data_IF_100056619398
#
_entry.id   IF_100056619398
#
_cell.length_a   1.000
_cell.length_b   1.000
_cell.length_c   1.000
_cell.angle_alpha   90.00
_cell.angle_beta   90.00
_cell.angle_gamma   90.00
#
_symmetry.space_group_name_H-M   'P 1'
#
loop_
_entity.id
_entity.type
_entity.pdbx_description
1 polymer ?
#
# COMPACT_ATOMS: atom_id res chain seq x y z
N UNK A 1 -11.99 -42.46 -44.84
CA UNK A 1 -13.04 -43.33 -44.86
C UNK A 1 -13.23 -43.56 -43.42
N UNK A 2 -13.57 -43.19 -42.53
CA UNK A 2 -13.88 -43.33 -41.05
C UNK A 2 -15.24 -43.23 -40.76
N UNK A 3 -15.75 -44.09 -39.57
CA UNK A 3 -17.07 -44.19 -39.17
C UNK A 3 -17.67 -43.18 -38.60
N UNK A 4 -19.17 -43.16 -38.46
CA UNK A 4 -19.57 -42.13 -37.69
C UNK A 4 -20.58 -43.31 -36.83
N UNK A 5 -20.84 -43.35 -35.50
CA UNK A 5 -21.95 -44.02 -34.61
C UNK A 5 -22.82 -42.31 -34.46
N UNK A 6 -23.95 -43.24 -34.88
CA UNK A 6 -25.52 -42.52 -34.15
C UNK A 6 -25.39 -42.93 -32.63
N UNK A 7 -25.98 -42.38 -31.47
CA UNK A 7 -27.07 -40.89 -31.68
C UNK A 7 -27.72 -41.28 -30.59
N UNK A 8 -28.61 -39.86 -30.44
CA UNK A 8 -29.83 -39.89 -28.94
C UNK A 8 -30.64 -38.52 -29.35
N UNK A 9 -32.04 -38.63 -29.91
CA UNK A 9 -33.01 -37.57 -29.95
C UNK A 9 -33.81 -37.79 -28.27
N UNK A 10 -34.19 -36.63 -27.63
CA UNK A 10 -35.33 -36.62 -27.03
C UNK A 10 -35.26 -35.48 -25.96
N UNK A 11 -36.68 -34.51 -26.00
CA UNK A 11 -37.19 -34.00 -25.33
C UNK A 11 -37.53 -32.56 -25.77
N UNK A 12 -38.74 -32.81 -26.66
CA UNK A 12 -39.71 -31.81 -27.05
C UNK A 12 -40.72 -32.08 -27.59
N UNK A 13 -41.93 -32.47 -26.41
CA UNK A 13 -43.62 -32.45 -26.57
C UNK A 13 -43.74 -32.41 -25.25
N UNK A 14 -44.92 -31.28 -25.59
CA UNK A 14 -45.61 -30.67 -24.58
C UNK A 14 -46.52 -29.35 -24.87
N UNK A 15 -46.88 -28.89 -25.73
CA UNK A 15 -47.65 -28.02 -25.67
C UNK A 15 -49.27 -28.13 -25.97
N UNK A 16 -49.76 -28.12 -24.99
CA UNK A 16 -51.32 -27.98 -25.04
C UNK A 16 -51.85 -27.47 -24.07
N UNK A 17 -52.39 -26.05 -24.13
CA UNK A 17 -53.43 -25.38 -23.32
C UNK A 17 -53.32 -24.65 -21.92
N UNK A 18 -53.37 -23.49 -21.81
CA UNK A 18 -53.18 -23.00 -20.46
C UNK A 18 -53.11 -21.67 -20.58
N UNK A 19 -54.31 -20.59 -20.08
CA UNK A 19 -54.18 -19.42 -20.33
C UNK A 19 -53.27 -18.74 -19.28
N UNK A 20 -53.35 -17.99 -19.48
CA UNK A 20 -53.60 -16.36 -18.16
C UNK A 20 -52.37 -16.33 -17.46
N UNK A 21 -51.32 -15.26 -17.91
CA UNK A 21 -50.88 -14.89 -16.18
C UNK A 21 -50.45 -12.94 -16.76
N UNK A 22 -51.86 -12.47 -16.11
CA UNK A 22 -51.63 -11.10 -15.45
C UNK A 22 -51.73 -10.79 -13.54
N UNK A 23 -51.14 -11.01 -12.86
CA UNK A 23 -50.49 -10.90 -11.89
C UNK A 23 -51.71 -11.53 -10.38
N UNK A 24 -50.54 -10.89 -9.24
CA UNK A 24 -50.04 -10.06 -8.86
C UNK A 24 -48.81 -11.23 -7.71
N UNK A 25 -47.58 -11.04 -7.44
CA UNK A 25 -47.33 -11.44 -6.18
C UNK A 25 -46.36 -10.24 -5.37
N UNK A 26 -47.09 -8.96 -5.11
CA UNK A 26 -46.29 -8.01 -3.99
C UNK A 26 -47.14 -9.04 -2.68
N UNK A 27 -45.76 -9.13 -2.16
CA UNK A 27 -45.80 -8.73 -0.23
C UNK A 27 -44.65 -9.22 0.01
N UNK A 28 -44.33 -7.91 0.77
CA UNK A 28 -43.05 -7.73 1.80
C UNK A 28 -41.93 -7.29 1.21
N UNK A 29 -41.49 -5.89 0.65
CA UNK A 29 -40.40 -5.62 1.60
C UNK A 29 -40.92 -3.75 1.77
N UNK A 30 -41.44 -3.04 2.93
CA UNK A 30 -40.96 -1.64 3.54
C UNK A 30 -41.98 -0.54 2.28
N UNK A 31 -43.29 -0.11 2.44
CA UNK A 31 -43.31 1.18 2.19
C UNK A 31 -42.70 1.82 3.84
N UNK A 32 -42.03 3.07 4.14
CA UNK A 32 -42.32 3.83 5.22
C UNK A 32 -43.23 5.15 5.09
N UNK A 33 -44.50 5.45 4.83
CA UNK A 33 -45.26 6.87 4.54
C UNK A 33 -45.92 6.74 6.44
N UNK A 34 -45.09 7.53 6.85
CA UNK A 34 -45.64 8.40 8.41
C UNK A 34 -47.45 8.43 8.06
N UNK A 35 -48.33 8.50 9.01
CA UNK A 35 -49.36 8.67 9.16
C UNK A 35 -49.05 10.41 9.46
N UNK A 36 -49.97 11.29 8.80
CA UNK A 36 -50.08 12.57 9.25
C UNK A 36 -51.56 12.36 9.14
N UNK A 37 -52.56 13.54 10.04
CA UNK A 37 -53.67 13.40 10.69
C UNK A 37 -54.87 14.00 10.23
N UNK A 38 -55.91 13.94 9.78
CA UNK A 38 -57.33 13.71 9.92
C UNK A 38 -56.96 15.24 10.12
N UNK A 39 -57.92 15.97 8.79
CA UNK A 39 -58.71 17.00 8.61
C UNK A 39 -60.15 16.61 7.68
N UNK A 40 -61.33 17.09 8.56
CA UNK A 40 -62.24 16.73 7.71
C UNK A 40 -62.73 17.68 6.74
N UNK A 41 -62.90 17.47 5.31
CA UNK A 41 -63.96 18.46 4.41
C UNK A 41 -64.40 17.69 2.92
N UNK A 42 -65.24 17.49 2.74
CA UNK A 42 -65.93 17.51 1.37
C UNK A 42 -65.41 16.69 0.18
N UNK A 43 -65.83 15.78 0.02
CA UNK A 43 -65.96 15.08 -1.50
C UNK A 43 -65.30 15.31 -2.70
N UNK A 44 -64.61 14.53 -3.14
CA UNK A 44 -63.90 14.33 -4.48
C UNK A 44 -62.57 13.19 -4.46
N UNK A 45 -62.97 12.20 -5.13
CA UNK A 45 -61.88 11.05 -5.42
C UNK A 45 -60.52 11.47 -6.14
N UNK A 46 -59.60 11.58 -5.03
CA UNK A 46 -58.02 12.12 -5.47
C UNK A 46 -57.27 10.48 -5.87
N UNK A 47 -57.16 10.50 -6.66
CA UNK A 47 -56.26 9.39 -7.09
C UNK A 47 -54.70 9.21 -5.85
N UNK A 48 -54.40 8.85 -5.60
CA UNK A 48 -52.71 8.92 -4.65
C UNK A 48 -51.83 9.19 -5.98
N UNK A 49 -51.33 10.74 -6.24
CA UNK A 49 -50.08 10.59 -6.82
C UNK A 49 -49.60 10.28 -5.49
N UNK A 50 -48.52 8.82 -6.34
CA UNK A 50 -46.96 8.39 -5.91
C UNK A 50 -46.49 9.55 -6.37
N UNK A 51 -45.56 10.77 -5.18
CA UNK A 51 -44.27 11.18 -6.28
C UNK A 51 -43.76 10.29 -6.56
N UNK A 52 -43.00 10.45 -7.55
CA UNK A 52 -42.22 9.66 -8.12
C UNK A 52 -40.71 9.97 -7.34
N UNK A 53 -40.28 8.23 -6.93
CA UNK A 53 -39.01 8.91 -6.53
C UNK A 53 -37.79 9.43 -7.12
N UNK A 54 -37.10 10.20 -6.55
CA UNK A 54 -36.10 10.34 -6.97
C UNK A 54 -35.08 9.30 -7.80
N UNK A 55 -35.08 8.93 -8.89
CA UNK A 55 -34.41 7.96 -9.60
C UNK A 55 -34.52 6.92 -11.19
N UNK A 56 -35.40 7.48 -11.74
CA UNK A 56 -36.29 6.79 -12.34
C UNK A 56 -36.24 7.68 -13.98
N UNK A 57 -34.77 7.91 -14.55
CA UNK A 57 -34.72 7.84 -16.06
C UNK A 57 -35.16 7.48 -16.83
N UNK A 58 -35.79 7.94 -17.60
CA UNK A 58 -36.74 6.53 -18.41
C UNK A 58 -35.41 6.06 -19.80
N UNK A 59 -35.52 4.70 -19.36
CA UNK A 59 -34.71 3.90 -20.37
C UNK A 59 -34.53 4.21 -22.15
N UNK A 60 -36.17 5.27 -21.99
CA UNK A 60 -35.92 5.87 -23.60
C UNK A 60 -36.59 4.13 -23.91
N UNK A 61 -36.89 4.19 -25.39
CA UNK A 61 -37.71 3.14 -26.49
C UNK A 61 -36.22 2.12 -26.55
N UNK A 62 -37.06 0.87 -26.40
CA UNK A 62 -35.49 -0.42 -26.73
C UNK A 62 -35.30 -0.50 -28.00
N UNK A 63 -34.40 -0.45 -28.00
CA UNK A 63 -33.15 -0.78 -29.08
C UNK A 63 -33.15 -2.19 -29.46
N UNK A 64 -33.54 -3.32 -28.55
CA UNK A 64 -33.44 -4.32 -29.17
C UNK A 64 -33.92 -5.33 -28.24
N UNK A 65 -34.23 -6.72 -28.49
CA UNK A 65 -34.54 -7.67 -27.51
C UNK A 65 -33.18 -7.87 -26.56
N UNK A 66 -33.69 -8.55 -25.85
CA UNK A 66 -32.81 -9.32 -24.89
C UNK A 66 -31.42 -10.05 -25.80
N UNK A 67 -30.38 -9.87 -25.19
CA UNK A 67 -29.21 -10.77 -25.70
C UNK A 67 -28.53 -11.13 -24.72
N UNK A 68 -29.06 -12.52 -24.51
CA UNK A 68 -27.51 -13.40 -23.90
C UNK A 68 -26.86 -14.21 -24.48
N UNK A 69 -26.05 -14.36 -23.68
CA UNK A 69 -24.61 -15.21 -23.97
C UNK A 69 -23.08 -14.10 -23.67
N UNK A 70 -23.46 -13.88 -23.03
CA UNK A 70 -22.50 -12.38 -22.72
C UNK A 70 -21.57 -13.53 -21.48
N UNK A 71 -20.51 -12.74 -21.26
CA UNK A 71 -19.70 -12.94 -20.44
C UNK A 71 -20.17 -13.89 -19.10
N UNK A 72 -19.66 -14.83 -18.85
CA UNK A 72 -19.95 -15.63 -17.18
C UNK A 72 -21.55 -15.69 -17.21
N UNK A 73 -22.60 -15.87 -18.19
CA UNK A 73 -23.63 -15.90 -18.45
C UNK A 73 -24.71 -14.88 -18.58
N UNK A 74 -24.03 -14.12 -18.61
CA UNK A 74 -24.80 -12.22 -18.42
C UNK A 74 -25.83 -11.92 -19.66
N UNK A 75 -26.39 -11.08 -19.50
CA UNK A 75 -27.61 -10.71 -20.83
C UNK A 75 -27.48 -9.39 -20.86
N UNK A 76 -27.80 -8.45 -22.12
CA UNK A 76 -28.18 -7.34 -21.72
C UNK A 76 -29.24 -6.70 -22.64
N UNK A 77 -30.15 -5.90 -22.23
CA UNK A 77 -30.86 -5.31 -23.33
C UNK A 77 -30.67 -4.36 -23.47
N UNK A 78 -30.74 -3.15 -24.37
CA UNK A 78 -30.35 -1.87 -25.31
C UNK A 78 -31.28 -1.19 -25.41
N UNK A 79 -31.54 0.01 -24.62
CA UNK A 79 -32.62 1.34 -25.02
C UNK A 79 -31.84 2.35 -25.25
N UNK A 80 -32.40 3.57 -26.11
CA UNK A 80 -32.17 4.73 -26.06
C UNK A 80 -31.40 5.61 -25.41
N UNK A 81 -31.71 5.28 -24.40
CA UNK A 81 -31.70 6.32 -22.88
C UNK A 81 -29.78 5.48 -22.16
N UNK A 82 -29.64 4.18 -22.47
CA UNK A 82 -28.78 3.37 -21.88
C UNK A 82 -29.49 2.03 -21.70
N UNK A 83 -28.73 1.26 -20.86
CA UNK A 83 -28.75 -0.69 -21.11
C UNK A 83 -28.91 -0.92 -19.76
N UNK A 84 -29.72 -1.82 -19.90
CA UNK A 84 -30.24 -3.12 -18.70
C UNK A 84 -29.02 -4.77 -18.82
N UNK A 85 -28.26 -4.94 -17.85
CA UNK A 85 -27.56 -5.70 -17.40
C UNK A 85 -28.07 -6.73 -16.59
N UNK A 86 -28.31 -7.81 -17.24
CA UNK A 86 -28.48 -9.17 -16.10
C UNK A 86 -27.94 -9.55 -16.10
N UNK A 87 -26.90 -10.66 -14.57
CA UNK A 87 -26.24 -11.62 -14.14
C UNK A 87 -27.63 -12.12 -13.33
N UNK A 88 -27.29 -13.69 -13.00
CA UNK A 88 -27.88 -14.68 -11.99
C UNK A 88 -27.59 -13.96 -10.08
N UNK A 89 -26.45 -13.12 -10.26
CA UNK A 89 -26.27 -12.83 -9.20
C UNK A 89 -26.97 -11.42 -8.75
N UNK A 90 -26.89 -10.48 -9.99
CA UNK A 90 -27.42 -9.30 -9.01
C UNK A 90 -28.55 -9.05 -9.86
N UNK A 91 -29.21 -9.83 -10.31
CA UNK A 91 -30.83 -9.46 -11.15
C UNK A 91 -30.13 -8.45 -12.43
N UNK A 92 -31.35 -7.86 -12.97
CA UNK A 92 -31.75 -6.99 -14.09
C UNK A 92 -31.15 -5.52 -13.17
N UNK A 93 -30.04 -4.83 -13.63
CA UNK A 93 -28.82 -3.58 -13.07
C UNK A 93 -29.07 -2.46 -14.62
N UNK A 94 -29.35 -1.64 -14.20
CA UNK A 94 -29.76 -0.45 -15.25
C UNK A 94 -28.01 0.41 -15.20
N UNK A 95 -28.34 1.09 -16.47
CA UNK A 95 -26.36 1.58 -16.53
C UNK A 95 -27.42 2.71 -17.77
N UNK A 96 -27.09 3.97 -17.13
CA UNK A 96 -27.36 5.35 -18.17
C UNK A 96 -26.40 6.33 -18.15
N UNK A 97 -26.68 7.31 -19.30
CA UNK A 97 -25.79 8.36 -19.55
C UNK A 97 -24.57 8.49 -19.44
N UNK A 98 -24.08 9.56 -18.73
CA UNK A 98 -22.03 9.72 -19.21
C UNK A 98 -21.33 8.70 -18.21
N UNK A 99 -22.51 7.74 -17.04
CA UNK A 99 -21.59 6.60 -16.69
C UNK A 99 -21.85 5.32 -18.06
N UNK A 100 -23.03 5.31 -18.23
CA UNK A 100 -23.05 4.03 -19.37
C UNK A 100 -21.98 4.58 -20.26
N UNK A 101 -21.56 5.91 -21.32
CA UNK A 101 -20.82 6.02 -22.23
C UNK A 101 -18.73 5.92 -21.59
N UNK A 102 -18.69 5.86 -19.99
CA UNK A 102 -17.42 5.46 -19.75
C UNK A 102 -17.62 3.81 -19.37
N UNK A 103 -18.34 3.37 -18.73
CA UNK A 103 -18.77 2.27 -18.77
C UNK A 103 -18.44 1.60 -20.62
N UNK A 104 -19.20 1.75 -21.24
CA UNK A 104 -18.94 1.44 -22.47
C UNK A 104 -17.54 1.76 -23.14
N UNK A 105 -16.69 3.24 -22.87
CA UNK A 105 -15.31 2.88 -22.74
C UNK A 105 -14.58 2.16 -22.22
N UNK A 106 -14.68 1.36 -21.29
CA UNK A 106 -14.24 0.54 -20.10
C UNK A 106 -14.03 -0.79 -21.04
N UNK A 107 -14.76 -1.13 -21.88
CA UNK A 107 -14.55 -2.72 -22.69
C UNK A 107 -16.00 -3.35 -21.60
N UNK A 108 -16.74 -2.33 -21.12
CA UNK A 108 -18.24 -3.01 -20.82
C UNK A 108 -18.16 -3.96 -20.09
N UNK A 109 -19.27 -5.48 -19.96
CA UNK A 109 -18.64 -6.54 -19.12
C UNK A 109 -17.68 -7.53 -19.09
N UNK A 110 -16.70 -7.18 -20.27
CA UNK A 110 -15.70 -7.60 -20.69
C UNK A 110 -14.68 -7.39 -20.18
N UNK A 111 -14.78 -5.85 -19.76
CA UNK A 111 -13.49 -5.33 -19.43
C UNK A 111 -12.90 -5.86 -17.91
N UNK A 112 -12.52 -4.73 -17.16
CA UNK A 112 -12.03 -4.94 -15.60
C UNK A 112 -13.19 -4.14 -14.41
N UNK A 113 -14.09 -3.96 -15.12
CA UNK A 113 -15.09 -3.41 -14.70
C UNK A 113 -16.10 -4.53 -13.89
N UNK A 114 -16.40 -5.70 -15.00
CA UNK A 114 -17.12 -6.11 -15.20
C UNK A 114 -18.67 -6.12 -15.21
N UNK A 115 -20.12 -6.85 -14.65
CA UNK A 115 -21.20 -6.15 -14.50
C UNK A 115 -21.17 -4.94 -13.63
N UNK A 116 -22.54 -4.32 -13.71
CA UNK A 116 -22.85 -3.52 -12.86
C UNK A 116 -23.47 -4.49 -11.50
N UNK A 117 -22.93 -4.18 -10.37
CA UNK A 117 -23.58 -5.01 -9.57
C UNK A 117 -25.13 -4.39 -8.58
N UNK A 118 -25.34 -2.58 -8.67
CA UNK A 118 -26.07 -1.96 -8.12
C UNK A 118 -26.83 -0.80 -9.32
N UNK A 119 -28.20 -0.31 -9.42
CA UNK A 119 -28.09 0.44 -10.05
C UNK A 119 -27.28 1.83 -9.54
N UNK A 120 -27.40 3.27 -10.64
CA UNK A 120 -26.77 4.53 -10.23
C UNK A 120 -27.47 5.42 -9.04
N UNK A 121 -26.56 5.48 -7.87
CA UNK A 121 -26.98 6.38 -6.76
C UNK A 121 -26.26 7.87 -7.10
N UNK A 122 -27.53 8.66 -7.50
CA UNK A 122 -27.12 10.00 -7.28
C UNK A 122 -27.88 10.73 -5.82
N UNK A 123 -26.83 11.86 -6.09
CA UNK A 123 -27.80 13.03 -4.59
C UNK A 123 -26.36 12.88 -3.55
N UNK A 124 -24.76 12.54 -4.75
CA UNK A 124 -23.72 12.54 -3.43
C UNK A 124 -23.60 14.10 -3.59
N UNK A 125 -22.25 14.68 -2.86
CA UNK A 125 -21.97 16.34 -2.75
C UNK A 125 -21.96 16.63 -4.08
N UNK A 126 -21.98 17.53 -4.14
CA UNK A 126 -21.47 18.87 -5.74
C UNK A 126 -22.04 17.48 -6.55
N UNK A 127 -23.31 17.19 -6.85
CA UNK A 127 -24.19 16.38 -7.47
C UNK A 127 -23.55 16.04 -8.31
N UNK A 128 -22.93 14.84 -7.56
CA UNK A 128 -22.54 13.57 -7.74
C UNK A 128 -23.15 12.53 -8.23
N UNK A 129 -22.98 11.18 -9.18
CA UNK A 129 -23.69 10.23 -8.92
C UNK A 129 -22.49 9.08 -8.90
N UNK A 130 -22.72 8.01 -8.62
CA UNK A 130 -21.54 6.75 -8.66
C UNK A 130 -22.39 5.70 -8.76
N UNK A 131 -22.04 5.01 -9.29
CA UNK A 131 -22.74 3.18 -9.87
C UNK A 131 -21.72 2.20 -9.60
N UNK A 132 -21.61 0.98 -8.56
CA UNK A 132 -20.87 -0.12 -8.67
C UNK A 132 -20.96 -1.25 -9.52
N UNK A 133 -19.74 -2.07 -9.97
CA UNK A 133 -19.39 -2.91 -10.61
C UNK A 133 -18.92 -3.82 -10.12
N UNK A 134 -18.43 -5.17 -10.27
CA UNK A 134 -17.67 -6.23 -9.91
C UNK A 134 -16.43 -5.75 -9.41
N UNK A 135 -15.82 -4.81 -10.31
CA UNK A 135 -13.90 -4.70 -9.97
C UNK A 135 -13.44 -3.23 -9.72
N UNK A 136 -15.29 -2.42 -9.60
CA UNK A 136 -14.55 -0.92 -9.01
C UNK A 136 -16.17 0.08 -9.01
N UNK A 137 -15.82 1.05 -9.31
CA UNK A 137 -16.93 1.80 -9.31
C UNK A 137 -16.54 2.98 -10.59
N UNK A 138 -17.80 3.44 -10.75
CA UNK A 138 -18.06 4.15 -12.44
C UNK A 138 -18.40 6.21 -11.60
N UNK A 139 -17.65 7.13 -11.07
CA UNK A 139 -18.31 8.31 -10.52
C UNK A 139 -18.93 8.93 -11.56
N UNK A 140 -19.99 10.48 -11.05
CA UNK A 140 -19.75 10.97 -12.63
C UNK A 140 -20.29 12.16 -11.47
N UNK A 141 -19.63 13.48 -12.03
CA UNK A 141 -19.89 14.74 -11.60
C UNK A 141 -20.18 15.98 -12.75
N UNK A 142 -20.83 16.89 -12.49
CA UNK A 142 -20.98 18.17 -13.45
C UNK A 142 -19.59 18.77 -13.95
N UNK A 143 -18.88 18.54 -12.67
CA UNK A 143 -17.35 19.34 -13.38
C UNK A 143 -16.69 18.86 -14.05
N UNK A 144 -16.38 17.40 -13.64
CA UNK A 144 -15.19 16.29 -14.29
C UNK A 144 -15.95 15.22 -14.78
N UNK A 145 -17.11 14.89 -14.74
CA UNK A 145 -17.49 13.86 -15.92
C UNK A 145 -17.42 12.68 -15.49
N UNK A 146 -17.74 11.36 -15.84
CA UNK A 146 -17.54 10.18 -15.64
C UNK A 146 -16.18 9.19 -15.59
N UNK A 147 -15.63 8.63 -14.40
CA UNK A 147 -14.36 8.27 -14.71
C UNK A 147 -14.82 6.94 -13.66
N UNK A 148 -13.99 6.09 -13.66
CA UNK A 148 -13.63 4.61 -13.07
C UNK A 148 -12.36 4.76 -12.01
N UNK A 149 -12.84 3.73 -11.17
CA UNK A 149 -11.36 3.57 -10.12
C UNK A 149 -11.96 2.11 -9.78
N UNK A 150 -10.76 1.46 -9.91
CA UNK A 150 -10.55 0.30 -10.44
C UNK A 150 -9.43 -0.02 -8.58
N UNK A 151 -9.60 -1.98 -8.67
CA UNK A 151 -8.49 -2.40 -8.14
C UNK A 151 -8.04 -2.11 -7.13
N UNK A 152 -6.65 -2.36 -7.12
CA UNK A 152 -5.81 -1.48 -6.01
C UNK A 152 -6.21 0.26 -5.14
N UNK A 153 -6.36 0.76 -6.08
CA UNK A 153 -7.02 1.97 -6.13
C UNK A 153 -8.49 2.25 -5.40
N UNK A 154 -9.33 1.33 -5.47
CA UNK A 154 -10.46 1.40 -4.95
C UNK A 154 -10.21 1.04 -3.44
N UNK A 155 -9.96 0.09 -3.55
CA UNK A 155 -9.13 0.25 -2.03
C UNK A 155 -8.78 0.87 -1.07
N UNK A 156 -7.46 1.90 -1.50
CA UNK A 156 -7.30 2.95 -1.40
C UNK A 156 -8.18 4.14 -1.04
N UNK A 157 -8.75 4.22 -2.20
CA UNK A 157 -9.87 5.54 -1.95
C UNK A 157 -11.21 5.00 -0.91
N UNK A 158 -11.48 3.61 -1.04
CA UNK A 158 -12.43 3.41 0.44
C UNK A 158 -11.66 3.60 1.51
N UNK A 159 -10.71 3.33 1.89
CA UNK A 159 -10.23 3.62 3.40
C UNK A 159 -10.23 4.94 3.49
N UNK A 160 -10.26 5.70 2.70
CA UNK A 160 -10.17 7.47 2.55
C UNK A 160 -11.76 8.29 2.54
N UNK A 161 -12.81 6.80 2.94
CA UNK A 161 -14.34 8.10 2.80
C UNK A 161 -14.63 8.22 1.77
N UNK A 162 -14.03 7.89 0.12
CA UNK A 162 -14.54 8.07 -0.71
C UNK A 162 -14.28 9.13 -1.16
N UNK A 163 -15.31 10.27 -1.95
CA UNK A 163 -15.38 11.45 -2.63
C UNK A 163 -15.82 12.48 -1.52
N UNK A 164 -16.72 11.76 -0.08
CA UNK A 164 -16.45 12.61 1.13
C UNK A 164 -15.08 12.70 1.89
N UNK A 165 -13.78 12.13 1.51
CA UNK A 165 -12.94 11.99 1.80
C UNK A 165 -11.95 13.49 1.21
N UNK A 166 -10.38 13.57 1.86
CA UNK A 166 -9.54 14.36 1.26
C UNK A 166 -8.92 14.50 -0.05
N UNK A 167 -9.46 13.42 -0.96
CA UNK A 167 -9.17 13.51 -2.25
C UNK A 167 -9.96 13.97 -3.08
N UNK A 168 -11.30 13.97 -2.90
CA UNK A 168 -12.92 14.32 -3.67
C UNK A 168 -12.76 12.70 -4.77
N UNK A 169 -13.77 13.76 -5.63
CA UNK A 169 -13.80 12.96 -6.45
C UNK A 169 -12.41 12.51 -7.85
N UNK A 170 -12.94 11.18 -8.48
CA UNK A 170 -11.80 11.24 -9.65
C UNK A 170 -12.09 12.38 -10.70
N UNK A 171 -10.27 12.24 -11.00
CA UNK A 171 -10.33 13.81 -12.36
C UNK A 171 -9.88 13.29 -13.81
N UNK A 172 -9.37 11.88 -13.57
CA UNK A 172 -9.33 11.25 -15.01
C UNK A 172 -9.17 9.56 -14.98
N UNK A 173 -8.85 8.57 -15.66
CA UNK A 173 -8.58 7.35 -15.40
C UNK A 173 -7.41 7.01 -14.97
N UNK A 174 -7.32 5.71 -14.16
CA UNK A 174 -5.93 4.97 -14.25
C UNK A 174 -4.94 4.76 -15.21
N UNK A 175 -3.61 5.43 -15.13
CA UNK A 175 -2.58 5.48 -16.01
C UNK A 175 -1.56 3.92 -15.62
N UNK A 176 -1.48 3.20 -16.49
CA UNK A 176 -0.54 2.14 -15.72
C UNK A 176 0.67 2.24 -16.56
N UNK A 177 1.43 3.48 -16.98
CA UNK A 177 2.55 3.51 -17.97
C UNK A 177 4.05 3.69 -16.97
N UNK A 178 3.39 3.61 -15.61
CA UNK A 178 4.92 3.88 -14.72
C UNK A 178 5.84 2.82 -14.15
N UNK A 179 7.05 3.89 -13.82
CA UNK A 179 7.92 2.48 -13.21
C UNK A 179 7.41 1.55 -12.85
N UNK A 180 8.22 0.37 -13.33
CA UNK A 180 8.04 -1.03 -12.08
C UNK A 180 6.86 -1.72 -12.46
N UNK A 181 5.90 -1.91 -13.29
CA UNK A 181 4.22 -2.04 -13.54
C UNK A 181 3.52 -1.05 -12.35
N UNK A 182 3.77 0.21 -12.58
CA UNK A 182 3.29 0.71 -11.34
C UNK A 182 1.89 1.49 -12.07
N UNK A 183 0.57 2.33 -10.85
CA UNK A 183 -0.54 2.69 -11.85
C UNK A 183 -0.33 4.02 -10.93
N UNK A 184 -1.58 5.29 -11.34
CA UNK A 184 -1.82 5.71 -10.40
C UNK A 184 -2.89 6.64 -11.20
N UNK A 185 -3.74 6.97 -10.48
CA UNK A 185 -5.27 8.04 -10.95
C UNK A 185 -5.56 8.87 -10.19
N UNK A 186 -5.48 10.19 -10.76
CA UNK A 186 -5.86 11.64 -10.04
C UNK A 186 -7.12 11.95 -9.70
N UNK A 187 -7.42 12.61 -8.29
CA UNK A 187 -8.17 12.75 -7.85
C UNK A 187 -8.53 14.24 -7.73
N UNK A 188 -9.36 15.00 -7.27
CA UNK A 188 -9.58 16.80 -7.41
C UNK A 188 -8.28 17.54 -6.69
N UNK A 189 -8.13 16.58 -5.77
CA UNK A 189 -6.67 16.94 -4.81
C UNK A 189 -5.63 16.28 -4.88
N UNK A 190 -5.54 15.09 -4.94
CA UNK A 190 -4.32 14.47 -5.15
C UNK A 190 -4.48 13.13 -5.88
N UNK A 191 -3.78 12.47 -5.93
CA UNK A 191 -3.56 11.23 -6.69
C UNK A 191 -3.16 9.86 -5.42
N UNK A 192 -3.57 9.17 -6.34
CA UNK A 192 -3.45 7.50 -5.65
C UNK A 192 -2.43 6.59 -6.64
N UNK A 193 -1.26 6.51 -5.87
CA UNK A 193 0.04 5.79 -6.75
C UNK A 193 -0.34 4.31 -6.12
N UNK A 194 -0.23 3.26 -7.07
CA UNK A 194 -0.05 1.77 -7.21
C UNK A 194 1.13 1.39 -7.50
N UNK A 195 2.54 0.63 -6.57
CA UNK A 195 3.41 -0.33 -7.96
C UNK A 195 3.02 -1.70 -7.09
N UNK A 196 3.07 -3.22 -7.17
CA UNK A 196 3.35 -4.13 -6.93
C UNK A 196 3.69 -4.52 -5.80
N UNK A 197 4.82 -3.50 -5.37
CA UNK A 197 5.91 -3.82 -4.32
C UNK A 197 5.33 -2.76 -3.02
N UNK A 198 4.38 -1.84 -3.45
CA UNK A 198 4.08 -0.97 -2.40
C UNK A 198 2.69 -1.11 -1.84
N UNK A 199 1.51 -1.70 -2.97
CA UNK A 199 0.31 -1.18 -3.21
C UNK A 199 -0.11 0.33 -3.13
N UNK A 200 -1.42 0.58 -2.85
CA UNK A 200 -2.06 1.78 -3.43
C UNK A 200 -2.03 2.73 -2.49
N UNK A 201 -1.57 3.76 -2.43
CA UNK A 201 -1.35 4.83 -1.29
C UNK A 201 -1.73 6.06 -1.93
N UNK A 202 -2.39 7.02 -1.33
CA UNK A 202 -2.47 8.20 -1.36
C UNK A 202 -1.25 9.38 -1.30
N UNK A 203 -1.53 10.48 -2.12
CA UNK A 203 -0.27 11.43 -2.04
C UNK A 203 -1.60 12.84 -2.12
N UNK A 204 -1.19 14.08 -1.42
CA UNK A 204 -1.80 15.05 -1.69
C UNK A 204 -1.10 16.26 -1.35
N UNK A 205 -1.50 18.00 -1.54
CA UNK A 205 -1.07 18.88 -0.92
C UNK A 205 0.28 18.87 -0.91
N UNK A 206 0.77 19.83 -0.03
CA UNK A 206 2.02 20.47 -0.30
C UNK A 206 3.69 18.74 -0.62
N UNK A 207 2.85 17.73 0.15
CA UNK A 207 3.59 16.76 0.22
C UNK A 207 3.73 15.63 -1.38
N UNK A 208 2.32 16.31 -2.12
CA UNK A 208 2.38 15.61 -3.56
C UNK A 208 3.33 16.47 -4.35
N UNK A 209 3.20 17.75 -4.04
CA UNK A 209 4.38 18.94 -4.76
C UNK A 209 5.56 18.88 -4.68
N UNK A 210 5.78 18.63 -3.13
CA UNK A 210 7.13 18.08 -2.96
C UNK A 210 7.84 16.92 -3.92
N UNK A 211 6.84 15.63 -3.60
CA UNK A 211 7.14 14.54 -4.38
C UNK A 211 7.17 14.63 -5.90
N UNK A 212 6.64 15.53 -6.12
CA UNK A 212 6.75 15.75 -7.76
C UNK A 212 7.86 17.04 -8.23
N UNK A 213 8.61 17.75 -7.48
CA UNK A 213 9.52 18.14 -7.55
C UNK A 213 11.04 17.14 -7.49
N UNK A 214 10.67 15.90 -6.54
CA UNK A 214 11.51 14.64 -6.45
C UNK A 214 11.35 13.88 -7.50
N UNK A 215 10.89 14.10 -8.86
CA UNK A 215 10.67 13.93 -9.78
C UNK A 215 10.11 11.96 -10.18
N UNK A 216 8.91 12.01 -8.81
CA UNK A 216 7.91 11.13 -8.72
C UNK A 216 8.42 9.72 -8.58
N UNK A 217 7.81 8.70 -9.07
CA UNK A 217 8.08 7.38 -8.63
C UNK A 217 9.71 6.83 -9.63
N UNK A 218 10.11 7.70 -10.25
CA UNK A 218 11.77 7.34 -10.90
C UNK A 218 12.47 8.54 -10.18
N UNK A 219 12.51 9.43 -8.97
CA UNK A 219 12.87 10.12 -8.28
C UNK A 219 13.75 9.15 -7.06
N UNK A 220 14.34 9.62 -6.63
CA UNK A 220 14.91 9.10 -5.61
C UNK A 220 14.43 8.44 -4.27
N UNK A 221 13.20 8.71 -4.12
CA UNK A 221 12.16 8.56 -3.20
C UNK A 221 11.89 6.84 -3.75
N UNK A 222 11.39 6.36 -4.67
CA UNK A 222 10.34 5.45 -5.36
C UNK A 222 9.02 5.59 -4.83
N UNK A 223 8.23 4.76 -5.20
CA UNK A 223 7.04 5.07 -4.82
C UNK A 223 6.23 4.93 -3.51
N UNK A 224 5.28 5.94 -3.15
CA UNK A 224 4.80 5.79 -1.46
C UNK A 224 4.40 4.08 -0.94
N UNK A 225 4.91 4.34 0.39
CA UNK A 225 4.51 2.93 1.42
C UNK A 225 3.53 3.53 2.38
N UNK A 226 3.40 4.30 2.65
CA UNK A 226 1.86 4.59 3.50
C UNK A 226 1.26 6.37 2.94
N UNK A 227 -0.38 6.41 3.77
CA UNK A 227 -0.60 7.58 3.50
C UNK A 227 0.17 8.70 4.38
N UNK A 228 -0.20 10.09 4.04
CA UNK A 228 0.45 11.02 4.86
C UNK A 228 -0.26 10.96 6.15
N UNK A 229 0.38 11.50 7.43
CA UNK A 229 0.36 10.71 8.72
C UNK A 229 0.48 12.58 9.17
N UNK A 230 -0.41 13.14 10.34
CA UNK A 230 -0.20 14.49 10.64
C UNK A 230 0.01 14.10 12.17
N UNK A 231 0.28 15.53 12.74
CA UNK A 231 0.13 15.87 14.46
C UNK A 231 1.29 15.28 14.73
N UNK A 232 2.31 15.64 14.17
CA UNK A 232 3.33 15.81 14.06
C UNK A 232 3.52 16.97 14.87
N UNK A 233 5.08 16.98 15.92
CA UNK A 233 5.49 18.73 16.63
C UNK A 233 5.18 19.76 15.23
N UNK A 234 4.75 20.64 16.00
CA UNK A 234 4.74 22.09 14.89
C UNK A 234 3.72 21.82 13.83
N UNK A 235 2.96 21.16 14.55
CA UNK A 235 1.28 20.52 13.43
C UNK A 235 2.01 20.00 12.13
N UNK A 236 3.19 19.63 11.90
CA UNK A 236 3.72 18.71 11.25
C UNK A 236 3.02 17.53 10.49
N UNK A 237 3.06 16.91 9.08
CA UNK A 237 2.87 15.94 8.36
C UNK A 237 4.13 15.12 7.85
N UNK A 238 4.13 13.76 7.62
CA UNK A 238 5.38 13.21 6.81
C UNK A 238 4.04 12.08 6.22
N UNK A 239 5.29 11.40 5.10
CA UNK A 239 4.52 10.60 4.42
C UNK A 239 5.87 9.34 3.82
N UNK A 240 5.93 8.46 3.98
CA UNK A 240 6.72 7.04 4.04
C UNK A 240 6.51 7.24 2.34
N UNK A 241 8.21 6.72 1.69
CA UNK A 241 8.39 6.70 0.37
C UNK A 241 9.18 4.95 0.40
N UNK A 242 9.71 4.68 -0.26
CA UNK A 242 10.37 3.16 -0.54
C UNK A 242 11.76 3.36 -0.09
N UNK A 243 12.10 4.58 -0.35
CA UNK A 243 13.56 5.16 0.53
C UNK A 243 14.04 6.45 0.98
N UNK A 244 12.80 6.98 1.61
CA UNK A 244 13.11 7.78 2.67
C UNK A 244 11.35 8.38 2.98
N UNK A 245 11.38 9.54 3.57
CA UNK A 245 10.69 10.15 3.93
C UNK A 245 10.24 11.66 3.62
N UNK A 246 9.25 12.09 3.39
CA UNK A 246 9.10 13.68 3.29
C UNK A 246 8.20 14.23 4.15
N UNK A 247 9.04 15.20 4.93
CA UNK A 247 8.58 16.42 6.11
C UNK A 247 7.84 17.48 5.60
N UNK A 248 6.85 17.55 6.12
CA UNK A 248 6.20 18.97 5.99
C UNK A 248 5.90 19.74 6.86
N UNK A 249 5.78 20.99 7.39
CA UNK A 249 5.43 22.07 8.44
C UNK A 249 5.43 23.30 6.96
N UNK A 250 4.93 24.31 7.82
CA UNK A 250 4.32 25.35 7.08
C UNK A 250 5.29 26.14 7.14
N UNK A 251 6.75 26.34 7.79
CA UNK A 251 8.00 26.88 8.39
C UNK A 251 8.83 26.24 7.34
N UNK A 252 9.02 24.80 6.90
CA UNK A 252 10.02 24.59 5.97
C UNK A 252 9.06 23.88 4.59
N UNK A 253 8.17 23.92 4.20
CA UNK A 253 7.29 23.38 3.12
C UNK A 253 8.04 21.75 3.35
N UNK A 254 7.95 20.97 1.92
CA UNK A 254 7.88 19.16 1.69
C UNK A 254 9.27 19.19 2.00
N UNK A 255 9.76 18.69 2.77
CA UNK A 255 11.34 18.36 2.09
C UNK A 255 11.70 16.39 2.71
N UNK A 256 12.20 16.14 1.29
CA UNK A 256 12.67 14.84 1.53
C UNK A 256 13.59 14.14 2.51
N UNK A 257 14.15 13.15 3.41
CA UNK A 257 14.98 12.90 3.67
C UNK A 257 15.28 10.93 3.31
N UNK A 258 16.33 10.64 3.47
CA UNK A 258 16.21 9.57 2.58
C UNK A 258 17.70 8.90 3.44
N UNK A 259 18.12 7.80 2.96
CA UNK A 259 19.19 6.96 3.00
C UNK A 259 19.80 6.94 4.51
N UNK A 260 21.32 7.28 4.37
CA UNK A 260 22.38 7.16 5.62
C UNK A 260 21.39 8.72 6.67
N UNK A 261 21.45 9.89 5.87
CA UNK A 261 21.07 10.69 6.85
C UNK A 261 19.70 10.66 7.34
N UNK A 262 18.66 9.94 6.76
CA UNK A 262 17.52 9.50 7.23
C UNK A 262 17.71 9.03 8.82
N UNK A 263 18.45 7.87 8.63
CA UNK A 263 18.76 6.49 9.25
C UNK A 263 19.78 7.73 10.64
N UNK A 264 20.25 8.54 10.13
CA UNK A 264 20.70 9.43 11.59
C UNK A 264 19.65 10.18 12.60
N UNK A 265 19.14 10.85 11.30
CA UNK A 265 17.99 12.05 12.03
C UNK A 265 16.56 10.81 12.67
N UNK A 266 16.44 9.52 12.00
CA UNK A 266 15.62 8.68 12.92
C UNK A 266 15.91 7.96 14.67
N UNK A 267 17.76 7.86 14.22
CA UNK A 267 18.24 7.83 15.59
C UNK A 267 18.41 8.83 16.59
N UNK A 268 18.15 9.83 15.98
CA UNK A 268 18.22 11.63 16.61
C UNK A 268 16.76 11.82 16.98
N UNK A 269 15.73 11.15 17.44
CA UNK A 269 14.85 11.26 17.44
C UNK A 269 13.49 11.88 16.48
N UNK A 270 13.95 12.03 15.18
CA UNK A 270 13.19 12.65 14.63
C UNK A 270 13.16 14.08 14.25
N UNK A 271 12.09 14.55 13.83
CA UNK A 271 11.38 16.49 13.91
C UNK A 271 11.18 16.31 15.71
N UNK A 272 11.08 15.51 16.60
CA UNK A 272 10.84 15.83 17.91
C UNK A 272 12.22 15.98 18.26
N UNK A 273 13.62 15.23 17.92
CA UNK A 273 14.78 15.63 18.29
C UNK A 273 15.62 17.06 18.15
N UNK A 274 16.85 16.93 18.89
CA UNK A 274 17.68 17.99 18.47
C UNK A 274 17.70 18.66 17.03
N UNK A 275 17.21 18.11 15.95
CA UNK A 275 17.69 18.68 14.75
C UNK A 275 16.23 19.18 14.62
N UNK A 276 15.62 19.17 14.79
CA UNK A 276 14.32 19.64 14.56
C UNK A 276 13.76 19.05 12.81
N UNK A 277 12.70 19.64 12.40
CA UNK A 277 12.69 19.47 10.64
C UNK A 277 13.69 19.76 9.93
N UNK A 278 13.96 18.85 8.48
CA UNK A 278 14.07 19.49 7.14
C UNK A 278 14.13 20.84 6.97
N UNK A 279 15.27 21.35 6.21
CA UNK A 279 15.10 22.87 6.00
C UNK A 279 15.39 22.50 4.32
N UNK A 280 15.87 21.88 3.81
CA UNK A 280 15.61 21.34 2.16
C UNK A 280 16.03 20.04 2.07
N UNK A 281 16.47 19.88 0.68
CA UNK A 281 15.98 18.16 0.55
C UNK A 281 17.95 17.54 0.67
N UNK A 282 18.37 16.95 0.32
CA UNK A 282 19.90 16.67 1.15
C UNK A 282 20.25 17.14 -0.71
N UNK A 283 21.60 17.93 -0.79
CA UNK A 283 22.38 18.47 -1.57
C UNK A 283 23.56 17.66 -1.53
N UNK A 284 23.69 16.85 -3.24
CA UNK A 284 25.58 16.02 -3.15
C UNK A 284 26.58 17.16 -3.88
N UNK A 285 26.91 18.32 -3.40
CA UNK A 285 28.04 18.80 -4.21
C UNK A 285 29.50 18.23 -4.04
N UNK A 286 29.41 17.98 -5.20
CA UNK A 286 30.81 17.01 -6.12
C UNK A 286 31.89 16.45 -4.89
N UNK A 287 31.96 15.65 -5.01
CA UNK A 287 32.75 14.90 -3.86
C UNK A 287 32.32 13.87 -2.52
N UNK A 288 31.36 13.32 -3.44
CA UNK A 288 30.65 12.06 -2.22
C UNK A 288 30.38 12.27 -1.17
N UNK A 289 30.27 13.45 -0.71
CA UNK A 289 29.42 14.11 0.64
C UNK A 289 28.23 14.66 0.45
N UNK A 290 26.97 14.36 1.03
CA UNK A 290 25.97 14.24 0.78
C UNK A 290 25.34 15.42 1.72
N UNK A 291 24.84 16.43 2.06
CA UNK A 291 24.36 17.09 3.39
C UNK A 291 22.68 17.63 3.31
N UNK A 292 22.66 17.46 4.22
CA UNK A 292 20.38 17.84 4.49
C UNK A 292 20.91 18.66 5.88
N UNK A 293 20.41 20.20 5.60
CA UNK A 293 20.06 20.53 6.60
C UNK A 293 18.75 20.74 7.47
N UNK A 294 18.54 21.12 8.29
CA UNK A 294 17.61 20.84 9.43
C UNK A 294 17.98 22.21 10.24
N UNK A 295 16.23 22.47 11.24
CA UNK A 295 16.11 23.29 11.95
C UNK A 295 17.34 23.67 12.50
N UNK A 296 18.10 22.66 13.29
CA UNK A 296 18.97 22.60 14.56
C UNK A 296 20.33 22.14 14.39
N UNK A 297 20.25 21.95 12.80
CA UNK A 297 22.01 21.61 12.24
C UNK A 297 21.64 20.99 11.12
N UNK A 298 23.20 20.63 10.93
CA UNK A 298 23.46 20.07 9.51
C UNK A 298 24.08 18.75 9.39
N UNK A 299 23.83 17.59 8.86
CA UNK A 299 23.78 16.24 8.70
C UNK A 299 25.17 16.17 7.24
N UNK A 300 26.06 15.25 7.43
CA UNK A 300 26.80 15.49 6.13
C UNK A 300 27.50 14.02 6.27
N UNK A 301 26.49 13.19 5.32
CA UNK A 301 27.06 12.31 4.84
C UNK A 301 28.22 11.75 4.13
N UNK A 302 29.35 10.89 4.28
CA UNK A 302 30.23 11.07 3.19
C UNK A 302 30.45 9.75 2.64
N UNK A 303 30.36 9.20 1.55
CA UNK A 303 30.31 8.53 0.75
C UNK A 303 31.14 7.25 0.96
N UNK A 304 32.63 7.78 1.34
CA UNK A 304 34.00 7.34 1.19
C UNK A 304 34.00 6.63 1.98
N UNK A 305 33.68 7.27 3.35
CA UNK A 305 33.91 6.39 4.85
C UNK A 305 32.60 5.94 5.20
N UNK A 306 31.29 6.39 4.81
CA UNK A 306 30.38 5.71 5.12
C UNK A 306 29.39 6.59 6.68
N UNK A 307 29.95 7.65 7.14
CA UNK A 307 29.62 7.90 8.21
C UNK A 307 28.75 9.17 7.82
N UNK A 308 27.66 9.58 9.21
CA UNK A 308 27.63 10.84 9.10
C UNK A 308 27.66 11.49 10.60
N UNK A 309 27.88 12.95 10.03
CA UNK A 309 28.68 14.25 10.94
C UNK A 309 27.45 15.31 11.04
N UNK A 310 27.31 16.20 12.22
CA UNK A 310 26.99 17.06 12.62
C UNK A 310 26.38 17.53 13.87
N UNK A 311 25.62 18.01 14.51
CA UNK A 311 24.98 18.30 15.92
C UNK A 311 24.42 16.95 16.54
N UNK A 312 24.78 16.37 17.42
CA UNK A 312 24.58 15.50 18.04
C UNK A 312 25.30 14.31 17.31
N UNK A 313 25.80 14.45 16.27
CA UNK A 313 26.72 13.41 15.32
C UNK A 313 27.85 12.37 16.09
N UNK A 314 28.73 13.32 16.98
CA UNK A 314 29.62 12.15 17.77
C UNK A 314 30.15 12.20 18.96
N UNK A 315 30.16 11.31 19.07
CA UNK A 315 31.51 11.13 20.61
C UNK A 315 31.11 9.28 21.17
N UNK A 316 32.37 9.16 19.94
CA UNK A 316 32.56 7.58 20.07
C UNK A 316 32.16 6.30 19.07
N UNK A 317 32.48 6.57 17.93
CA UNK A 317 32.16 4.70 17.57
C UNK A 317 31.01 3.76 17.23
N UNK A 318 29.96 4.79 16.43
CA UNK A 318 28.50 3.94 16.16
C UNK A 318 28.81 3.42 14.65
N UNK A 319 28.36 1.73 14.82
CA UNK A 319 28.30 1.46 13.54
C UNK A 319 27.13 2.00 12.38
N UNK A 320 27.29 1.77 11.06
CA UNK A 320 26.33 2.64 10.51
C UNK A 320 24.57 1.28 10.62
N UNK A 321 23.93 1.81 10.56
CA UNK A 321 22.65 1.11 10.41
C UNK A 321 22.18 1.23 9.24
N UNK A 322 21.82 0.25 8.93
CA UNK A 322 20.51 0.19 7.24
C UNK A 322 19.56 0.30 7.92
N UNK A 323 18.56 0.79 7.07
CA UNK A 323 17.02 1.29 7.34
C UNK A 323 16.15 0.20 6.72
N UNK A 324 15.66 -0.18 6.87
CA UNK A 324 14.28 -1.36 6.09
C UNK A 324 14.11 -2.34 6.63
N UNK A 325 13.26 -2.90 5.70
CA UNK A 325 13.02 -4.24 6.35
C UNK A 325 14.13 -5.02 5.54
N UNK A 326 14.41 -6.63 6.66
CA UNK A 326 15.35 -6.81 6.03
C UNK A 326 14.84 -7.71 4.78
N UNK A 327 15.79 -7.83 3.40
CA UNK A 327 15.50 -8.12 2.27
C UNK A 327 15.60 -9.50 1.84
N UNK A 328 15.97 -9.87 2.65
CA UNK A 328 15.78 -11.58 2.46
C UNK A 328 14.95 -12.33 3.62
N UNK A 329 14.08 -11.80 4.31
CA UNK A 329 12.78 -12.48 4.81
C UNK A 329 12.21 -13.37 4.35
N UNK A 330 12.11 -13.16 2.79
CA UNK A 330 11.01 -13.88 1.81
C UNK A 330 11.83 -14.44 0.85
N UNK A 331 13.39 -14.52 0.52
CA UNK A 331 13.95 -15.19 -0.36
C UNK A 331 13.08 -16.48 -0.66
N UNK A 332 13.02 -16.33 -2.32
CA UNK A 332 12.68 -17.67 -2.35
C UNK A 332 12.95 -18.69 -2.52
N UNK A 333 13.16 -20.16 -1.34
CA UNK A 333 13.95 -21.01 -0.93
C UNK A 333 14.63 -21.52 -2.55
N UNK A 334 15.73 -22.01 -2.86
CA UNK A 334 16.28 -23.36 -4.11
C UNK A 334 16.16 -24.67 -3.40
N UNK A 335 14.47 -25.00 -2.16
CA UNK A 335 14.82 -25.93 -1.97
C UNK A 335 15.24 -26.50 -0.65
N UNK A 336 15.59 -25.27 0.17
CA UNK A 336 16.17 -25.61 1.67
C UNK A 336 16.16 -24.07 2.48
N UNK A 337 16.48 -23.66 3.06
CA UNK A 337 15.78 -22.91 4.36
C UNK A 337 16.56 -21.47 4.56
N UNK A 338 18.24 -21.76 4.14
CA UNK A 338 19.18 -20.70 3.51
C UNK A 338 19.36 -20.58 2.53
N UNK A 339 18.87 -20.77 1.50
CA UNK A 339 19.28 -20.48 -0.14
C UNK A 339 18.16 -19.44 -0.26
N UNK A 340 19.01 -18.61 -1.45
CA UNK A 340 18.12 -18.12 -2.51
C UNK A 340 18.68 -17.84 -3.69
N UNK A 341 18.06 -18.53 -4.85
CA UNK A 341 18.51 -18.01 -6.10
C UNK A 341 19.69 -19.40 -6.41
N UNK A 342 19.65 -20.76 -5.81
CA UNK A 342 20.75 -21.18 -6.30
C UNK A 342 22.33 -21.42 -5.28
N UNK A 343 21.84 -19.94 -4.29
CA UNK A 343 23.16 -19.37 -3.67
C UNK A 343 23.03 -20.03 -1.95
N UNK A 344 23.49 -20.14 -1.25
CA UNK A 344 23.74 -20.43 0.37
C UNK A 344 23.58 -19.50 0.37
N UNK A 345 24.86 -18.42 0.20
CA UNK A 345 25.56 -17.07 0.78
C UNK A 345 24.77 -16.39 0.10
N UNK A 346 24.80 -15.10 0.97
CA UNK A 346 24.00 -13.24 0.31
C UNK A 346 25.33 -12.61 -0.19
N UNK A 347 24.95 -11.71 -0.69
CA UNK A 347 25.91 -10.99 -0.92
C UNK A 347 27.06 -10.17 0.00
N UNK A 348 26.54 -10.18 1.35
CA UNK A 348 27.46 -10.05 2.40
C UNK A 348 28.27 -11.35 2.95
N UNK A 349 28.13 -12.59 1.83
CA UNK A 349 28.75 -13.81 2.72
C UNK A 349 28.39 -14.53 3.43
N UNK A 350 27.37 -14.03 3.70
CA UNK A 350 26.80 -14.99 5.48
C UNK A 350 25.60 -15.75 4.77
N UNK A 351 25.29 -17.12 5.53
CA UNK A 351 24.38 -17.91 4.88
C UNK A 351 23.17 -17.03 4.81
N UNK A 352 21.63 -16.99 4.16
CA UNK A 352 20.52 -16.50 4.22
C UNK A 352 19.91 -16.53 5.49
N UNK A 353 19.05 -15.66 5.88
CA UNK A 353 18.37 -15.91 7.24
C UNK A 353 18.75 -16.30 8.51
N UNK A 354 20.32 -16.14 8.77
CA UNK A 354 21.02 -16.38 9.52
C UNK A 354 21.17 -15.37 10.45
N UNK A 355 21.43 -15.59 12.06
CA UNK A 355 21.93 -14.34 12.96
C UNK A 355 23.06 -13.19 12.42
N UNK A 356 24.14 -14.01 11.52
CA UNK A 356 25.11 -13.27 11.11
C UNK A 356 24.88 -12.13 9.51
N UNK A 357 24.36 -12.98 8.79
CA UNK A 357 23.54 -12.51 7.56
C UNK A 357 22.77 -11.35 8.13
N UNK A 358 21.79 -11.06 9.06
CA UNK A 358 20.78 -10.42 9.47
C UNK A 358 21.78 -9.12 10.09
N UNK A 359 22.76 -9.48 10.76
CA UNK A 359 22.89 -8.48 11.63
C UNK A 359 24.05 -7.65 11.00
N UNK A 360 24.61 -8.76 9.69
CA UNK A 360 25.41 -7.80 8.78
C UNK A 360 24.61 -7.30 7.41
N UNK A 361 23.42 -7.50 7.12
CA UNK A 361 22.51 -6.47 7.31
C UNK A 361 21.92 -4.77 7.62
N UNK A 362 21.97 -5.79 8.99
CA UNK A 362 21.20 -4.54 9.93
C UNK A 362 22.84 -3.46 9.89
N UNK A 363 23.77 -3.91 10.00
CA UNK A 363 24.89 -2.57 10.44
C UNK A 363 25.61 -2.33 8.99
N UNK A 364 24.92 -2.47 7.46
CA UNK A 364 26.02 -2.43 5.92
C UNK A 364 27.07 -2.93 6.16
N UNK A 365 27.14 -4.68 6.55
CA UNK A 365 28.69 -4.63 6.96
C UNK A 365 28.32 -5.91 5.53
N UNK A 366 29.79 -6.76 4.79
CA UNK A 366 30.12 -7.90 4.47
C UNK A 366 31.16 -8.75 5.55
N UNK A 367 31.30 -9.93 5.13
CA UNK A 367 32.06 -11.10 5.83
C UNK A 367 33.37 -10.21 6.23
N UNK A 368 33.54 -9.57 5.29
CA UNK A 368 35.50 -9.36 5.18
C UNK A 368 35.89 -8.39 6.15
N UNK A 369 34.98 -7.45 6.38
CA UNK A 369 34.85 -6.64 7.87
C UNK A 369 34.65 -6.71 9.26
N UNK A 370 34.07 -8.09 9.22
CA UNK A 370 33.73 -8.75 10.42
C UNK A 370 34.40 -10.12 10.85
N UNK A 371 34.72 -11.17 10.20
CA UNK A 371 35.65 -11.88 10.83
C UNK A 371 36.48 -12.71 9.17
N UNK A 372 37.78 -13.19 9.60
CA UNK A 372 38.68 -13.23 8.34
C UNK A 372 38.92 -15.13 8.62
N UNK A 373 37.93 -16.15 9.49
CA UNK A 373 38.29 -17.19 10.04
C UNK A 373 37.39 -18.22 8.59
N UNK A 374 36.59 -17.61 7.82
CA UNK A 374 35.60 -18.58 6.81
C UNK A 374 34.84 -19.28 7.11
N UNK A 375 34.15 -19.24 8.34
CA UNK A 375 33.57 -20.39 8.79
C UNK A 375 31.96 -19.81 9.43
N UNK A 376 31.34 -18.64 9.31
CA UNK A 376 30.47 -17.74 8.74
C UNK A 376 29.13 -18.09 9.61
N UNK A 377 30.10 -18.35 11.33
CA UNK A 377 29.17 -18.43 12.48
C UNK A 377 29.16 -17.34 13.39
N UNK A 378 28.87 -17.07 14.17
CA UNK A 378 29.25 -15.57 14.82
C UNK A 378 30.42 -16.10 16.04
N UNK A 379 30.86 -17.48 16.12
CA UNK A 379 32.13 -17.82 17.21
C UNK A 379 33.27 -16.42 16.75
N UNK A 380 33.86 -16.42 16.15
CA UNK A 380 34.88 -15.58 15.52
C UNK A 380 34.36 -13.92 15.73
N UNK A 381 33.45 -13.28 15.65
CA UNK A 381 32.79 -12.06 15.70
C UNK A 381 34.10 -11.29 16.13
N UNK A 382 33.68 -11.36 17.94
CA UNK A 382 34.37 -10.48 18.85
C UNK A 382 35.91 -10.63 18.24
N UNK A 383 36.57 -11.95 18.13
CA UNK A 383 38.13 -11.51 17.90
C UNK A 383 37.99 -10.79 16.04
N UNK A 384 37.57 -11.14 15.80
CA UNK A 384 37.66 -10.40 14.19
C UNK A 384 37.04 -8.97 14.40
N UNK A 385 36.40 -8.39 15.73
CA UNK A 385 36.12 -7.43 15.66
C UNK A 385 37.65 -6.40 16.64
N UNK A 386 37.67 -7.33 17.31
CA UNK A 386 39.15 -6.75 18.26
C UNK A 386 40.51 -6.66 16.82
N UNK A 387 40.84 -7.41 16.29
CA UNK A 387 41.52 -7.68 14.95
C UNK A 387 41.59 -6.58 14.53
N UNK A 388 40.33 -5.97 14.23
CA UNK A 388 40.39 -4.48 13.49
C UNK A 388 40.03 -3.52 13.75
N UNK A 389 40.59 -3.38 15.34
CA UNK A 389 41.03 -2.22 16.12
C UNK A 389 39.55 -1.67 16.55
N UNK A 390 38.72 -2.29 16.42
CA UNK A 390 37.07 -2.26 16.93
C UNK A 390 36.98 -2.32 18.43
N UNK A 391 35.90 -1.44 18.29
CA UNK A 391 35.69 -1.60 19.92
C UNK A 391 34.47 -2.50 20.46
N UNK A 392 34.61 -2.91 21.46
CA UNK A 392 34.21 -4.17 22.16
C UNK A 392 33.89 -3.48 23.83
N UNK A 393 32.75 -3.62 24.31
CA UNK A 393 32.35 -3.37 25.52
C UNK A 393 31.38 -4.28 25.94
N UNK A 394 31.22 -4.20 27.62
CA UNK A 394 30.29 -4.97 28.16
C UNK A 394 29.10 -4.11 28.14
N UNK A 395 29.26 -2.90 27.95
CA UNK A 395 27.88 -1.79 28.05
C UNK A 395 27.05 -2.34 26.94
N UNK A 396 26.03 -2.23 26.50
CA UNK A 396 24.58 -2.19 25.37
C UNK A 396 24.47 -0.44 24.77
N UNK A 397 24.20 -0.55 23.51
CA UNK A 397 23.94 0.65 23.12
C UNK A 397 23.13 0.44 21.81
N UNK A 398 22.12 1.42 21.76
CA UNK A 398 21.21 0.93 20.48
C UNK A 398 22.34 1.28 19.34
N UNK A 399 22.17 0.27 18.20
CA UNK A 399 22.79 -0.25 17.45
C UNK A 399 23.76 -1.31 17.48
N UNK A 400 24.31 -1.47 18.77
CA UNK A 400 25.63 -2.43 18.63
C UNK A 400 25.14 -3.95 18.73
N UNK A 401 26.33 -4.38 18.24
CA UNK A 401 26.02 -5.93 17.83
C UNK A 401 25.84 -6.52 19.20
N UNK A 402 25.09 -7.25 19.84
CA UNK A 402 25.19 -7.91 21.29
C UNK A 402 25.35 -8.86 20.67
N UNK A 403 26.90 -9.81 21.09
CA UNK A 403 27.47 -11.37 20.80
C UNK A 403 27.41 -12.41 21.53
N UNK A 404 27.21 -13.52 21.41
CA UNK A 404 27.35 -14.59 22.68
C UNK A 404 28.50 -15.50 22.10
N UNK A 405 28.71 -16.20 22.86
CA UNK A 405 30.22 -16.72 22.41
C UNK A 405 30.13 -18.04 22.07
N UNK A 406 29.88 -19.16 21.39
CA UNK A 406 29.69 -20.48 21.44
C UNK A 406 29.80 -21.06 22.74
N UNK A 407 30.10 -20.62 23.68
CA UNK A 407 29.68 -21.52 24.87
C UNK A 407 28.73 -21.36 25.53
N UNK A 408 28.34 -20.41 25.29
CA UNK A 408 27.03 -19.56 25.86
C UNK A 408 25.56 -20.00 25.37
N UNK A 409 25.91 -20.52 24.05
CA UNK A 409 24.93 -20.72 23.38
C UNK A 409 24.56 -22.32 23.15
N UNK A 410 23.32 -22.90 22.87
CA UNK A 410 23.54 -24.70 23.06
C UNK A 410 23.63 -24.57 21.54
N UNK A 411 23.93 -23.54 20.29
CA UNK A 411 23.97 -24.01 18.81
C UNK A 411 25.74 -24.51 18.81
N UNK A 412 26.46 -23.97 19.76
CA UNK A 412 28.14 -24.03 19.43
C UNK A 412 28.51 -23.45 18.61
N UNK A 413 27.85 -22.75 17.99
CA UNK A 413 28.54 -21.56 16.63
C UNK A 413 28.33 -20.13 17.27
N UNK A 414 28.21 -19.79 18.08
CA UNK A 414 28.04 -18.36 18.64
C UNK A 414 26.44 -18.04 18.48
N UNK A 415 25.98 -16.78 18.69
CA UNK A 415 25.26 -16.07 18.13
C UNK A 415 24.99 -14.39 18.16
N UNK A 416 24.50 -13.61 16.94
CA UNK A 416 24.69 -11.94 17.17
C UNK A 416 23.36 -11.68 17.00
N UNK A 417 23.23 -10.22 17.69
CA UNK A 417 21.55 -9.60 17.71
C UNK A 417 22.16 -8.03 17.03
N UNK A 418 20.83 -7.30 16.85
CA UNK A 418 21.40 -6.13 17.09
C UNK A 418 20.51 -5.72 17.88
N UNK A 419 21.17 -4.45 18.50
CA UNK A 419 20.17 -3.79 19.71
C UNK A 419 19.22 -2.73 19.40
N UNK A 420 18.45 -2.64 20.14
CA UNK A 420 17.12 -1.97 19.25
C UNK A 420 16.70 -0.64 20.48
N UNK A 421 17.20 -1.15 21.97
CA UNK A 421 16.72 -0.46 22.87
C UNK A 421 18.17 -1.08 24.14
N UNK A 422 17.61 -0.26 24.86
CA UNK A 422 18.52 -0.73 26.23
C UNK A 422 17.72 -0.06 27.36
N UNK A 423 17.71 -0.89 28.60
CA UNK A 423 16.51 -1.07 29.49
C UNK A 423 17.31 -0.42 30.88
N UNK A 424 16.61 0.44 31.52
CA UNK A 424 16.71 0.88 32.65
C UNK A 424 18.21 0.22 33.72
N UNK A 425 17.36 -1.26 33.61
CA UNK A 425 18.26 -1.50 34.28
C UNK A 425 19.74 -2.33 34.07
N UNK A 426 20.14 -1.52 32.52
CA UNK A 426 20.82 -1.75 31.68
C UNK A 426 21.02 -3.06 30.49
N UNK A 427 19.91 -3.78 30.24
CA UNK A 427 20.07 -5.16 29.86
C UNK A 427 19.36 -4.47 28.25
N UNK A 428 19.96 -5.24 27.65
CA UNK A 428 19.31 -4.85 25.94
C UNK A 428 17.80 -5.15 25.55
N UNK A 429 17.01 -4.46 24.71
CA UNK A 429 16.10 -5.39 23.88
C UNK A 429 16.69 -5.32 22.50
N UNK A 430 16.77 -6.58 21.70
CA UNK A 430 17.70 -7.06 20.34
C UNK A 430 16.52 -7.26 19.51
N UNK A 431 17.06 -7.29 18.67
CA UNK A 431 16.17 -7.78 17.02
C UNK A 431 17.10 -8.89 16.37
N UNK A 432 16.49 -9.85 16.02
CA UNK A 432 17.58 -10.91 15.41
C UNK A 432 16.86 -11.81 14.34
N UNK A 433 17.93 -13.05 13.40
CA UNK A 433 17.20 -14.16 13.29
C UNK A 433 17.27 -15.18 13.43
N UNK A 434 17.13 -16.28 13.22
CA UNK A 434 17.83 -17.72 13.35
C UNK A 434 17.95 -18.15 14.97
N UNK A 435 16.95 -17.34 16.01
CA UNK A 435 16.82 -17.49 17.23
C UNK A 435 16.36 -19.05 18.27
N UNK A 436 14.85 -18.32 17.48
CA UNK A 436 14.03 -19.03 18.29
C UNK A 436 13.66 -20.26 17.44
N UNK A 437 13.28 -19.06 16.19
CA UNK A 437 12.85 -19.77 14.78
C UNK A 437 13.59 -20.29 13.95
N UNK A 438 14.01 -21.59 13.37
CA UNK A 438 15.06 -21.44 12.48
C UNK A 438 14.43 -20.54 10.71
N UNK A 439 15.72 -19.66 10.65
CA UNK A 439 15.45 -18.51 9.94
C UNK A 439 14.31 -17.42 9.79
N UNK A 440 13.58 -17.49 11.26
CA UNK A 440 12.95 -16.74 11.31
C UNK A 440 13.29 -15.41 12.54
N UNK A 441 12.59 -14.68 12.24
CA UNK A 441 12.61 -12.94 12.67
C UNK A 441 12.07 -13.22 14.21
N UNK A 442 12.96 -12.87 15.36
CA UNK A 442 12.84 -12.63 17.08
C UNK A 442 12.98 -11.23 17.27
N UNK A 443 12.50 -10.76 18.21
CA UNK A 443 12.64 -9.69 19.28
C UNK A 443 12.58 -10.40 20.95
N UNK A 444 13.97 -10.33 21.41
CA UNK A 444 14.45 -10.38 22.77
C UNK A 444 14.54 -9.10 23.57
N UNK A 445 13.82 -9.17 24.93
CA UNK A 445 13.67 -7.97 25.49
C UNK A 445 14.19 -8.91 26.94
N UNK A 446 15.25 -7.63 27.93
CA UNK A 446 15.81 -8.02 28.82
C UNK A 446 17.27 -9.03 28.95
N UNK A 447 17.59 -8.77 27.76
CA UNK A 447 18.90 -9.85 27.67
C UNK A 447 20.19 -8.98 27.81
N UNK A 448 21.22 -10.16 28.22
CA UNK A 448 22.22 -9.56 27.93
C UNK A 448 23.59 -10.54 27.29
N UNK A 449 24.35 -9.78 26.60
CA UNK A 449 25.51 -10.50 26.01
C UNK A 449 26.63 -10.44 26.16
N UNK A 450 27.78 -11.37 25.90
CA UNK A 450 28.65 -11.68 26.18
C UNK A 450 29.85 -10.37 26.26
N UNK A 451 29.42 -9.65 25.07
CA UNK A 451 30.18 -8.11 24.43
C UNK A 451 28.78 -7.74 23.53
N UNK A 452 29.21 -6.65 23.43
CA UNK A 452 28.56 -5.65 22.30
C UNK A 452 29.91 -4.89 21.74
N UNK A 453 29.48 -5.19 20.42
CA UNK A 453 30.36 -5.21 18.72
C UNK A 453 30.10 -3.59 18.50
N UNK A 454 31.21 -2.65 18.57
CA UNK A 454 30.97 -1.08 18.29
C UNK A 454 31.66 -0.36 16.94
#
# INVERSE_FOLDING_TARGET
>A
MGTRATGLSHICRGLRSGRRWLRPALRRRQRLCLQGRDVRGLGGHRRPVCQPGLGERPAGLSRSAEICGLRDGGCVQLFSGGNVYYTRATGPVQVWGAIRDRYDNSGLESGRLGYPTEPEFCGLRDGGCVQRYQGGLIYFTPRFGAHAVLGAIVGSYSALDFENGKLGYPIGEEYCDLANRGCAQNFATGLIQFSPATGAHPIWGEILRGYGVQGWERGPLGYPTSAEFCNLRDNGCAQRFQNGLIYFTTGTGPQPVRGAILARYAALGHETGTLGYPKGPESAPSGGRISQAFQGGTLVFDQATGRVTGPGAETGGGIPLVPGAYPDANAPACGFLWCKNGSVYSERGFAYRNCTDFAAFRRGMVWSQINGSGDGNARGWKNGWIQRGRTVSSTPKVGAVAWWAASSTSSGYGHVAIVIGVNSDGSAKVEEYNYATPGGYGIRNSVRADAYLY
#
